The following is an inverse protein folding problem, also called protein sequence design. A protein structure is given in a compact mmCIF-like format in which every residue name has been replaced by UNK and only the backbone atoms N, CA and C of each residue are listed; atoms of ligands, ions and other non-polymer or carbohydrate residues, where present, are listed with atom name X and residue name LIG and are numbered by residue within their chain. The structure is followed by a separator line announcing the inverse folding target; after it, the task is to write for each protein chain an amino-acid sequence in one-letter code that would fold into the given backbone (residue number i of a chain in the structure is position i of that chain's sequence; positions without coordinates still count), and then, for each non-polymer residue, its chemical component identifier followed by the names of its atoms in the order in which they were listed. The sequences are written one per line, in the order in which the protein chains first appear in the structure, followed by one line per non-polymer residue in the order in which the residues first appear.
data_IF_546146222769
#
_entry.id   IF_546146222769
#
_cell.length_a   1.000
_cell.length_b   1.000
_cell.length_c   1.000
_cell.angle_alpha   90.00
_cell.angle_beta   90.00
_cell.angle_gamma   90.00
#
_symmetry.space_group_name_H-M   'P 1'
#
loop_
_entity.id
_entity.type
_entity.pdbx_description
1 polymer ?
#
# COMPACT_ATOMS: atom_id res chain seq x y z
N UNK A 1 19.42 -3.77 -2.63
CA UNK A 1 19.08 -4.38 -1.54
C UNK A 1 20.33 -4.83 -0.24
N UNK A 2 20.94 -4.41 0.49
CA UNK A 2 22.11 -5.85 1.52
C UNK A 2 21.16 -6.66 1.74
N UNK A 3 20.15 -6.84 2.42
CA UNK A 3 19.23 -7.92 3.19
C UNK A 3 18.10 -7.44 3.54
N UNK A 4 17.13 -8.68 3.61
CA UNK A 4 15.74 -8.26 3.69
C UNK A 4 15.28 -9.08 4.86
N UNK A 5 15.01 -9.33 5.69
CA UNK A 5 13.55 -9.98 6.83
C UNK A 5 12.14 -9.62 6.61
N UNK A 6 11.81 -10.87 6.83
CA UNK A 6 10.37 -11.33 7.38
C UNK A 6 9.58 -11.31 8.62
N UNK A 7 8.55 -10.61 8.97
CA UNK A 7 7.79 -10.94 10.36
C UNK A 7 6.18 -11.27 10.21
N UNK A 8 6.10 -12.16 10.51
CA UNK A 8 4.69 -12.14 10.55
C UNK A 8 3.88 -11.11 11.85
N UNK A 9 3.17 -10.79 11.19
CA UNK A 9 2.21 -9.90 12.70
C UNK A 9 0.83 -9.44 12.15
N UNK A 10 0.10 -9.66 13.31
CA UNK A 10 -0.73 -10.05 13.39
C UNK A 10 -1.63 -8.09 14.22
N UNK A 11 -2.93 -7.56 13.16
CA UNK A 11 -3.10 -6.69 13.00
C UNK A 11 -4.09 -5.92 14.43
N UNK A 12 -4.09 -7.42 15.41
CA UNK A 12 -4.57 -6.90 16.78
C UNK A 12 -3.74 -6.61 17.71
N UNK A 13 -2.33 -7.09 17.71
CA UNK A 13 -1.31 -6.38 18.33
C UNK A 13 -0.89 -5.01 18.89
N UNK A 14 -0.49 -4.62 20.12
CA UNK A 14 -0.34 -3.28 20.41
C UNK A 14 0.56 -2.73 19.48
N UNK A 15 0.64 -1.17 19.41
CA UNK A 15 1.18 -0.61 18.65
C UNK A 15 2.79 -0.88 19.02
N UNK A 16 3.16 -0.72 20.26
CA UNK A 16 4.50 -0.88 20.50
C UNK A 16 4.84 -2.09 20.68
N UNK A 17 4.66 -3.60 20.87
CA UNK A 17 4.60 -4.42 19.97
C UNK A 17 4.97 -5.11 19.10
N UNK A 18 3.96 -3.91 18.11
CA UNK A 18 4.96 -4.05 16.73
C UNK A 18 5.81 -3.68 16.44
N UNK A 19 6.07 -2.18 17.07
CA UNK A 19 7.20 -1.64 16.69
C UNK A 19 8.48 -2.57 17.23
N UNK A 20 8.47 -3.41 18.39
CA UNK A 20 9.36 -3.86 18.72
C UNK A 20 9.95 -4.89 18.23
N UNK A 21 8.71 -5.69 17.30
CA UNK A 21 9.08 -7.05 16.76
C UNK A 21 10.33 -6.12 15.40
N UNK A 22 9.51 -5.43 14.98
CA UNK A 22 10.11 -4.27 13.66
C UNK A 22 11.46 -3.90 14.15
N UNK A 23 11.76 -2.79 15.49
CA UNK A 23 12.72 -2.72 15.62
C UNK A 23 13.82 -4.10 16.18
N UNK A 24 13.04 -5.09 16.41
CA UNK A 24 14.50 -6.50 16.47
C UNK A 24 15.31 -6.64 14.91
N UNK A 25 14.65 -6.53 14.20
CA UNK A 25 14.86 -7.10 12.90
C UNK A 25 16.11 -6.30 12.87
N UNK A 26 15.68 -4.96 12.54
CA UNK A 26 16.36 -3.84 12.37
C UNK A 26 17.73 -3.66 13.12
N UNK A 27 17.77 -3.96 14.66
CA UNK A 27 18.85 -4.47 15.61
C UNK A 27 19.74 -5.61 15.47
N UNK A 28 18.99 -6.23 14.42
CA UNK A 28 20.29 -7.44 13.80
C UNK A 28 20.26 -7.33 12.34
N UNK A 29 19.76 -6.23 11.23
CA UNK A 29 19.83 -6.09 10.11
C UNK A 29 21.63 -5.01 10.60
N UNK A 30 21.15 -4.04 11.02
CA UNK A 30 22.38 -2.98 11.20
C UNK A 30 23.49 -3.67 12.16
N UNK A 31 23.36 -4.68 12.93
CA UNK A 31 24.82 -5.14 13.59
C UNK A 31 25.93 -6.17 12.49
N UNK A 32 24.86 -6.40 10.86
CA UNK A 32 25.97 -6.82 10.09
C UNK A 32 26.45 -5.34 9.13
N UNK A 33 25.35 -4.39 9.96
CA UNK A 33 26.18 -3.46 8.46
C UNK A 33 26.98 -2.29 8.65
N UNK A 34 28.16 -2.66 7.65
CA UNK A 34 29.65 -1.66 7.94
C UNK A 34 29.74 -0.07 7.63
N UNK A 35 28.09 0.31 7.04
CA UNK A 35 27.93 1.81 6.93
C UNK A 35 27.13 2.56 8.08
N UNK A 36 27.27 3.78 8.06
CA UNK A 36 26.11 4.05 9.06
C UNK A 36 25.54 4.51 8.60
N UNK A 37 23.95 4.37 9.66
CA UNK A 37 22.67 4.67 9.70
C UNK A 37 22.30 5.82 8.85
N UNK A 38 21.56 6.31 7.60
CA UNK A 38 21.61 7.64 7.51
C UNK A 38 20.54 8.21 7.50
N UNK A 39 18.86 7.32 7.47
CA UNK A 39 17.87 7.33 8.07
C UNK A 39 16.99 6.16 7.77
N UNK A 40 15.49 6.41 8.50
CA UNK A 40 14.47 5.07 8.51
C UNK A 40 13.68 5.72 7.53
N UNK A 41 12.99 4.70 6.63
CA UNK A 41 11.68 5.26 5.70
C UNK A 41 10.84 3.77 6.29
N UNK A 42 8.89 4.53 6.55
CA UNK A 42 8.42 3.51 7.37
C UNK A 42 7.23 3.57 5.79
N UNK A 43 6.41 2.15 5.74
CA UNK A 43 5.38 2.14 5.02
C UNK A 43 4.46 1.52 5.95
N UNK A 44 3.52 2.04 6.21
CA UNK A 44 1.88 1.78 6.68
C UNK A 44 0.98 1.61 5.92
N UNK A 45 -0.39 0.69 6.48
CA UNK A 45 -1.26 0.06 5.49
C UNK A 45 -2.59 1.56 5.83
N UNK A 46 -2.16 2.49 6.59
CA UNK A 46 -3.11 3.43 6.31
C UNK A 46 -2.76 4.98 6.25
N UNK A 47 -3.67 5.96 5.51
CA UNK A 47 -3.35 7.31 5.47
C UNK A 47 -2.48 7.88 6.52
N UNK A 48 -1.23 8.88 6.18
CA UNK A 48 -0.37 9.23 7.34
C UNK A 48 -0.65 10.87 6.86
N UNK A 49 -0.81 11.60 7.46
CA UNK A 49 -0.77 13.07 8.26
C UNK A 49 0.41 13.38 7.41
N UNK A 50 0.55 14.61 6.84
CA UNK A 50 1.53 14.96 5.87
C UNK A 50 2.40 15.59 7.34
N UNK A 51 2.16 16.66 7.84
CA UNK A 51 2.86 17.65 9.27
C UNK A 51 3.29 16.69 10.30
N UNK A 52 2.41 15.83 10.10
CA UNK A 52 2.82 14.84 11.98
C UNK A 52 3.41 13.72 11.33
N UNK A 53 3.28 13.01 10.31
CA UNK A 53 3.72 11.50 10.10
C UNK A 53 2.71 10.64 10.77
N UNK A 54 1.62 11.15 11.26
CA UNK A 54 0.71 10.21 12.31
C UNK A 54 -0.20 9.44 11.65
N UNK A 55 -0.50 8.10 11.69
CA UNK A 55 -1.74 7.42 11.39
C UNK A 55 -2.99 8.18 11.07
N UNK A 56 -3.81 7.95 10.42
CA UNK A 56 -4.61 8.87 10.70
C UNK A 56 -6.53 7.70 10.54
N UNK A 57 -7.04 7.98 11.45
CA UNK A 57 -8.52 6.87 11.02
C UNK A 57 -8.01 5.63 10.52
N UNK A 58 -7.46 4.88 10.92
CA UNK A 58 -7.15 3.51 10.33
C UNK A 58 -8.08 2.43 10.59
N UNK A 59 -8.74 2.39 9.36
CA UNK A 59 -9.72 1.02 9.56
C UNK A 59 -9.44 -0.17 9.96
N UNK A 60 -10.18 -0.20 11.23
CA UNK A 60 -9.59 -1.71 12.02
C UNK A 60 -8.33 -1.68 12.73
N UNK A 61 -7.52 -0.57 12.50
CA UNK A 61 -6.44 -0.50 13.55
C UNK A 61 -6.51 0.70 14.23
N UNK A 62 -7.46 0.80 14.89
CA UNK A 62 -7.99 2.26 15.82
C UNK A 62 -7.18 2.64 16.96
N UNK A 63 -6.21 1.64 17.45
CA UNK A 63 -5.42 2.17 18.33
C UNK A 63 -3.48 2.62 17.54
N UNK A 64 -3.78 2.32 16.30
CA UNK A 64 -2.64 3.17 15.83
C UNK A 64 -3.10 4.46 15.39
N UNK A 65 -4.42 5.32 15.65
CA UNK A 65 -4.84 6.47 15.03
C UNK A 65 -3.75 7.55 16.09
N UNK A 66 -3.24 8.21 15.51
CA UNK A 66 -2.25 9.50 16.28
C UNK A 66 -0.99 8.95 16.83
N UNK A 67 -0.72 7.83 16.94
CA UNK A 67 0.69 7.28 17.40
C UNK A 67 1.65 7.77 16.46
N UNK A 68 2.91 8.34 17.20
CA UNK A 68 3.77 8.49 16.65
C UNK A 68 4.89 7.32 16.79
N UNK A 69 4.74 7.08 15.19
CA UNK A 69 6.08 6.13 14.40
C UNK A 69 6.94 6.90 14.45
N UNK A 70 6.65 7.83 13.77
CA UNK A 70 8.37 8.38 13.33
C UNK A 70 9.08 9.21 14.64
N UNK A 71 8.44 9.56 15.72
CA UNK A 71 9.26 9.86 16.81
C UNK A 71 9.99 8.56 17.96
N UNK A 72 8.87 7.26 17.26
CA UNK A 72 9.37 6.43 18.44
C UNK A 72 10.48 5.82 17.41
N UNK A 73 10.59 5.72 16.49
CA UNK A 73 11.99 5.24 15.39
C UNK A 73 12.71 6.17 16.01
N UNK A 74 13.04 7.49 15.67
CA UNK A 74 13.79 8.36 15.58
C UNK A 74 14.34 8.78 16.82
N UNK A 75 13.78 8.39 18.10
CA UNK A 75 14.17 8.56 19.14
C UNK A 75 15.16 7.23 19.84
N UNK A 76 14.73 5.82 18.79
CA UNK A 76 15.43 4.70 19.14
C UNK A 76 16.95 4.86 18.38
N UNK A 77 16.95 5.11 17.15
CA UNK A 77 17.85 5.25 16.42
C UNK A 77 18.81 6.56 15.99
N UNK A 78 18.95 7.67 16.51
CA UNK A 78 18.83 8.75 16.31
C UNK A 78 19.32 8.94 14.91
N UNK A 79 18.58 8.93 14.28
CA UNK A 79 17.77 9.44 13.10
C UNK A 79 16.73 10.01 12.20
N UNK A 80 17.37 10.70 11.44
CA UNK A 80 15.20 11.10 11.07
C UNK A 80 14.30 9.70 10.19
N UNK A 81 13.43 9.86 10.17
CA UNK A 81 12.52 9.23 10.08
C UNK A 81 11.33 9.52 9.25
N UNK A 82 10.97 9.09 8.01
CA UNK A 82 9.93 9.01 6.97
C UNK A 82 9.13 8.19 7.39
N UNK A 83 7.37 8.82 7.20
CA UNK A 83 6.61 7.03 7.53
C UNK A 83 5.28 8.03 6.00
N UNK A 84 5.23 6.89 5.35
CA UNK A 84 4.08 7.47 4.41
C UNK A 84 3.08 6.40 4.07
N UNK A 85 2.11 6.30 3.94
CA UNK A 85 0.92 5.35 3.30
C UNK A 85 1.78 4.39 2.24
N UNK A 86 1.49 3.20 2.38
CA UNK A 86 1.71 1.91 1.46
C UNK A 86 1.37 2.01 0.09
N UNK A 87 0.36 2.69 -0.24
CA UNK A 87 0.27 2.69 -1.70
C UNK A 87 1.06 3.67 -2.21
N UNK A 88 1.04 4.75 -1.65
CA UNK A 88 2.62 6.27 -1.93
C UNK A 88 3.64 5.68 -2.25
N UNK A 89 4.07 4.65 -1.27
CA UNK A 89 5.56 4.07 -0.61
C UNK A 89 5.62 3.09 -2.21
N UNK A 90 4.71 2.33 -2.27
CA UNK A 90 4.69 1.45 -3.15
C UNK A 90 4.97 1.91 -4.99
N UNK A 91 3.93 2.98 -4.91
CA UNK A 91 4.15 3.66 -5.99
C UNK A 91 5.66 4.42 -6.19
N UNK A 92 5.90 5.20 -5.27
CA UNK A 92 7.27 5.86 -5.81
C UNK A 92 8.13 4.44 -5.99
N UNK A 93 8.36 3.56 -5.45
CA UNK A 93 9.30 2.48 -5.82
C UNK A 93 9.02 1.95 -7.01
N UNK A 94 8.20 1.50 -7.80
CA UNK A 94 7.17 0.90 -8.73
C UNK A 94 7.89 2.59 -9.71
N UNK A 95 7.34 3.60 -9.60
CA UNK A 95 7.88 4.18 -10.17
C UNK A 95 9.99 4.48 -10.75
N UNK A 96 10.21 4.41 -9.72
CA UNK A 96 11.95 4.19 -9.59
C UNK A 96 12.55 3.10 -10.38
N UNK A 97 11.65 2.06 -9.55
CA UNK A 97 12.12 0.65 -10.59
C UNK A 97 12.13 0.79 -11.98
N UNK A 98 11.03 1.38 -12.60
CA UNK A 98 10.38 1.47 -14.34
C UNK A 98 10.95 2.61 -15.05
N UNK A 99 10.84 3.36 -14.01
CA UNK A 99 11.64 5.16 -14.42
C UNK A 99 10.56 5.45 -15.09
N UNK A 100 9.48 4.94 -14.92
CA UNK A 100 8.07 5.68 -15.05
C UNK A 100 7.80 7.23 -14.17
N UNK A 101 7.94 8.25 -14.94
CA UNK A 101 7.24 9.62 -14.54
C UNK A 101 5.99 9.76 -13.96
N UNK A 102 5.15 8.72 -14.65
CA UNK A 102 4.00 8.74 -14.71
C UNK A 102 3.28 7.70 -14.40
N UNK A 103 2.66 7.06 -12.86
CA UNK A 103 2.14 5.84 -12.75
C UNK A 103 1.05 5.74 -11.81
N UNK A 104 0.41 5.00 -11.83
CA UNK A 104 -0.90 4.88 -10.82
C UNK A 104 -0.66 3.50 -10.12
N UNK A 105 -0.13 3.33 -9.40
CA UNK A 105 -0.24 1.46 -8.47
C UNK A 105 -1.08 1.70 -7.49
N UNK A 106 -2.09 0.22 -7.81
CA UNK A 106 -3.20 -0.10 -6.79
C UNK A 106 -2.85 -0.81 -6.22
N UNK A 107 -3.21 -0.95 -5.15
CA UNK A 107 -3.16 -1.64 -4.12
C UNK A 107 -4.05 -2.60 -3.41
N UNK A 108 -4.54 -3.56 -3.44
CA UNK A 108 -5.59 -4.72 -3.20
C UNK A 108 -4.71 -5.68 -2.21
N UNK A 109 -5.01 -5.49 -1.18
CA UNK A 109 -4.39 -5.57 0.08
C UNK A 109 -5.77 -6.23 1.49
N UNK A 110 -5.70 -5.56 2.32
CA UNK A 110 -6.39 -5.48 3.42
C UNK A 110 -7.35 -4.82 3.28
N UNK A 111 -7.41 -3.89 2.48
CA UNK A 111 -8.18 -2.57 2.62
C UNK A 111 -7.45 -2.31 0.01
N UNK A 112 -8.48 -1.55 0.06
CA UNK A 112 -8.01 -0.68 -1.62
C UNK A 112 -7.56 0.36 -1.30
N UNK A 113 -6.16 0.79 -1.69
CA UNK A 113 -5.98 2.11 -1.85
C UNK A 113 -5.38 2.46 -3.58
N UNK A 114 -4.96 3.54 -3.51
CA UNK A 114 -3.77 3.56 -4.67
C UNK A 114 -2.43 5.05 -4.85
N UNK A 115 -1.67 4.83 -5.15
CA UNK A 115 -0.73 5.90 -4.99
C UNK A 115 -0.69 6.32 -6.57
N UNK A 116 -0.50 7.48 -6.70
CA UNK A 116 -0.51 7.99 -8.30
C UNK A 116 1.20 9.22 -7.98
N UNK A 117 1.74 8.86 -9.19
CA UNK A 117 3.30 9.47 -8.97
C UNK A 117 2.95 10.30 -10.51
N UNK A 118 2.87 11.10 -10.53
CA UNK A 118 3.54 12.74 -11.33
C UNK A 118 4.18 12.91 -11.58
N UNK A 119 4.95 13.17 -12.77
CA UNK A 119 6.25 13.94 -13.01
C UNK A 119 7.40 13.48 -11.85
N UNK A 120 7.27 12.38 -11.82
CA UNK A 120 8.12 11.67 -10.65
C UNK A 120 8.08 12.27 -9.17
N UNK A 121 6.85 12.80 -8.81
CA UNK A 121 6.70 12.89 -7.73
C UNK A 121 4.93 11.95 -7.11
N UNK A 122 5.20 11.82 -5.99
CA UNK A 122 4.11 10.69 -5.35
C UNK A 122 2.77 11.68 -4.88
N UNK A 123 1.68 11.63 -5.19
CA UNK A 123 0.48 12.81 -5.20
C UNK A 123 -0.14 12.02 -3.66
N UNK A 124 0.21 12.74 -2.51
CA UNK A 124 -0.22 12.97 -1.25
C UNK A 124 -1.03 13.41 -1.12
N UNK A 125 -1.47 14.66 -1.64
CA UNK A 125 -2.72 15.38 -1.31
C UNK A 125 -2.66 16.37 -0.07
N UNK A 126 -3.35 17.08 0.40
CA UNK A 126 -3.51 18.32 1.13
C UNK A 126 -3.45 17.30 2.23
N UNK A 127 -3.64 16.60 2.74
CA UNK A 127 -3.84 15.93 4.33
C UNK A 127 -2.75 14.93 4.33
N UNK A 128 -2.24 13.80 2.74
CA UNK A 128 -2.10 12.67 3.19
C UNK A 128 -2.61 11.62 2.88
N UNK A 129 -4.29 12.08 2.59
CA UNK A 129 -4.99 10.84 2.54
C UNK A 129 -6.09 10.91 0.37
N UNK A 130 -4.74 11.37 -0.29
CA UNK A 130 -4.89 10.92 -1.45
C UNK A 130 -4.78 9.24 -1.77
N UNK A 131 -5.51 9.02 -2.58
CA UNK A 131 -5.67 7.23 -3.26
C UNK A 131 -6.36 6.43 -2.59
N UNK A 132 -7.51 7.09 -1.40
CA UNK A 132 -7.93 6.48 -0.25
C UNK A 132 -9.37 5.92 -1.41
N UNK A 133 -9.43 5.46 -2.32
CA UNK A 133 -10.40 4.93 -3.20
C UNK A 133 -11.51 3.95 -2.66
N UNK A 134 -10.71 3.16 -1.86
CA UNK A 134 -11.70 2.59 -1.13
C UNK A 134 -12.72 2.69 -0.55
N UNK A 135 -12.85 3.88 -0.09
CA UNK A 135 -13.62 4.41 0.35
C UNK A 135 -14.81 5.26 0.33
N UNK A 136 -14.51 5.38 -1.40
CA UNK A 136 -15.60 6.03 -2.33
C UNK A 136 -17.17 5.28 -2.02
N UNK A 137 -18.22 5.75 -1.69
CA UNK A 137 -19.46 4.66 -1.94
C UNK A 137 -19.99 4.64 -3.23
N UNK A 138 -19.58 3.82 -3.92
CA UNK A 138 -20.26 3.08 -5.12
C UNK A 138 -21.25 2.61 -4.88
N UNK A 139 -21.97 1.91 -3.95
CA UNK A 139 -23.40 1.44 -3.76
C UNK A 139 -23.85 1.98 -2.65
N UNK A 140 -24.74 3.25 -2.50
CA UNK A 140 -25.54 3.34 -1.35
C UNK A 140 -26.64 2.65 -1.27
N UNK A 141 -26.88 1.47 -1.46
CA UNK A 141 -27.85 0.44 -1.05
C UNK A 141 -27.41 -0.47 -0.55
N UNK A 142 -25.91 -0.55 -0.59
CA UNK A 142 -25.65 -1.83 0.40
C UNK A 142 -25.67 -1.53 1.55
N UNK A 143 -26.13 -2.82 1.82
CA UNK A 143 -26.16 -2.90 3.33
C UNK A 143 -24.77 -3.24 4.42
N UNK A 144 -24.20 -3.66 3.80
CA UNK A 144 -22.45 -3.81 3.79
C UNK A 144 -21.61 -3.06 4.69
N UNK A 145 -21.28 -3.00 5.90
CA UNK A 145 -20.78 -1.82 6.82
C UNK A 145 -19.27 -1.65 6.27
N UNK A 146 -18.66 -0.90 5.92
CA UNK A 146 -16.99 -0.62 6.10
C UNK A 146 -16.57 -0.85 7.04
N UNK A 147 -14.95 -0.75 7.04
CA UNK A 147 -14.34 -0.97 8.05
C UNK A 147 -14.45 0.58 8.56
N UNK A 148 -14.54 1.71 7.58
CA UNK A 148 -14.80 3.11 7.96
C UNK A 148 -15.57 3.65 9.22
N UNK A 149 -17.08 2.36 8.98
CA UNK A 149 -18.12 2.78 9.82
C UNK A 149 -19.35 3.22 8.63
N UNK A 150 -18.55 3.43 7.50
CA UNK A 150 -19.79 3.76 6.35
C UNK A 150 -20.38 2.67 5.36
N UNK A 151 -21.15 2.43 4.60
CA UNK A 151 -22.22 1.74 4.05
C UNK A 151 -21.85 2.67 2.69
N UNK A 152 -22.02 1.03 1.79
CA UNK A 152 -21.47 1.01 0.64
C UNK A 152 -20.27 1.43 -0.31
N UNK A 153 -19.22 1.27 0.57
CA UNK A 153 -17.63 1.76 0.16
C UNK A 153 -17.43 0.50 -0.22
N UNK A 154 -16.43 0.84 -1.54
CA UNK A 154 -16.06 -0.12 -2.42
C UNK A 154 -14.80 -1.21 -2.02
N UNK A 155 -14.15 -0.68 -0.71
CA UNK A 155 -13.99 -1.53 0.31
C UNK A 155 -14.43 -2.63 1.29
N UNK A 156 -15.91 -2.60 0.78
CA UNK A 156 -16.59 -3.10 1.49
C UNK A 156 -17.08 -4.57 0.71
N UNK A 157 -17.05 -4.30 -0.49
CA UNK A 157 -16.96 -5.25 -1.80
C UNK A 157 -15.50 -6.12 -2.00
N UNK A 158 -14.97 -5.43 -2.18
CA UNK A 158 -13.54 -5.58 -3.21
C UNK A 158 -12.20 -6.20 -2.88
N UNK A 159 -12.40 -5.38 -0.91
CA UNK A 159 -11.03 -5.90 -0.55
C UNK A 159 -10.84 -7.07 0.47
N UNK A 160 -9.35 -7.38 0.47
CA UNK A 160 -9.08 -8.84 0.86
C UNK A 160 -10.35 -9.54 2.02
N UNK A 161 -10.64 -8.65 3.54
CA UNK A 161 -11.50 -9.49 4.48
C UNK A 161 -13.05 -9.20 3.64
N UNK A 162 -13.48 -8.16 2.73
CA UNK A 162 -14.35 -8.53 2.12
C UNK A 162 -14.94 -9.99 1.12
N UNK A 163 -13.35 -10.38 0.54
CA UNK A 163 -12.99 -11.44 -0.29
C UNK A 163 -13.76 -12.69 0.43
N UNK A 164 -13.00 -12.52 1.83
CA UNK A 164 -12.45 -13.70 2.25
C UNK A 164 -14.04 -13.63 3.55
N UNK A 165 -15.06 -12.65 3.29
CA UNK A 165 -16.26 -12.62 3.86
C UNK A 165 -17.33 -13.14 2.95
N UNK A 166 -17.09 -13.13 2.02
CA UNK A 166 -17.94 -13.58 0.72
C UNK A 166 -17.11 -15.18 0.08
N UNK A 167 -16.36 -15.45 0.22
CA UNK A 167 -15.73 -16.80 -0.15
C UNK A 167 -16.67 -17.91 1.02
N UNK A 168 -16.73 -17.53 2.68
CA UNK A 168 -17.37 -17.49 3.66
C UNK A 168 -18.92 -18.18 3.78
N UNK A 169 -19.47 -17.00 2.93
CA UNK A 169 -20.63 -16.61 3.07
C UNK A 169 -21.20 -18.01 1.71
N UNK A 170 -20.41 -18.02 0.43
CA UNK A 170 -20.55 -19.02 -0.55
C UNK A 170 -20.20 -20.46 -0.47
N UNK A 171 -19.39 -20.47 1.25
CA UNK A 171 -19.02 -22.20 1.21
C UNK A 171 -20.38 -22.35 2.36
N UNK A 172 -21.12 -21.43 3.10
CA UNK A 172 -21.84 -22.16 4.08
C UNK A 172 -23.26 -21.93 3.43
N UNK A 173 -23.47 -21.58 1.79
CA UNK A 173 -24.40 -21.58 1.48
C UNK A 173 -24.21 -22.77 0.74
N UNK A 174 -23.28 -23.49 0.67
CA UNK A 174 -23.09 -25.22 -0.53
C UNK A 174 -22.61 -24.36 -1.80
N UNK A 175 -22.24 -23.44 -2.06
CA UNK A 175 -21.75 -23.22 -3.55
C UNK A 175 -20.50 -23.29 -3.65
N UNK A 176 -19.81 -23.76 -3.17
CA UNK A 176 -18.20 -24.19 -3.40
C UNK A 176 -17.88 -25.16 -2.35
N UNK A 177 -17.54 -26.64 -2.98
CA UNK A 177 -17.01 -27.51 -2.25
C UNK A 177 -15.72 -27.32 -2.01
N UNK A 178 -15.10 -26.79 -2.96
CA UNK A 178 -13.54 -26.43 -2.94
C UNK A 178 -13.54 -25.36 -1.71
N UNK A 179 -13.66 -24.80 -1.45
CA UNK A 179 -14.12 -23.91 0.02
C UNK A 179 -14.29 -24.61 1.33
N UNK A 180 -15.39 -25.72 1.11
CA UNK A 180 -15.69 -26.26 2.28
C UNK A 180 -14.44 -27.37 2.34
N UNK A 181 -13.47 -27.88 1.44
CA UNK A 181 -12.45 -29.15 2.09
C UNK A 181 -11.66 -28.25 2.10
N UNK A 182 -11.09 -26.78 2.25
CA UNK A 182 -9.60 -25.86 2.54
C UNK A 182 -10.26 -25.46 3.83
N UNK A 183 -11.32 -25.36 3.79
CA UNK A 183 -12.03 -25.30 5.52
C UNK A 183 -11.79 -26.27 6.77
N UNK A 184 -12.05 -27.02 6.21
CA UNK A 184 -11.84 -28.49 7.10
C UNK A 184 -10.63 -28.82 7.13
N UNK A 185 -9.40 -28.55 6.38
CA UNK A 185 -8.44 -28.81 5.98
C UNK A 185 -7.20 -27.88 6.53
N UNK A 186 -7.83 -26.22 6.44
CA UNK A 186 -6.67 -25.60 6.55
C UNK A 186 -7.70 -24.43 8.26
N UNK A 187 -8.62 -24.59 8.58
CA UNK A 187 -9.66 -24.01 9.86
C UNK A 187 -9.68 -22.47 8.88
N UNK A 188 -9.24 -22.13 8.20
CA UNK A 188 -9.48 -20.73 7.36
C UNK A 188 -9.52 -21.16 6.00
N UNK A 189 -10.23 -19.68 5.22
CA UNK A 189 -10.34 -19.25 4.04
C UNK A 189 -9.85 -18.11 3.86
N UNK A 190 -8.81 -17.57 3.35
CA UNK A 190 -8.28 -16.78 3.09
C UNK A 190 -8.02 -15.91 1.46
N UNK A 191 -7.78 -14.84 1.26
CA UNK A 191 -7.83 -14.69 -0.40
C UNK A 191 -7.11 -14.85 -1.04
N UNK A 192 -5.84 -15.71 -0.25
CA UNK A 192 -5.01 -16.76 -1.34
C UNK A 192 -5.63 -17.94 -1.84
N UNK A 193 -6.53 -18.48 -1.15
CA UNK A 193 -7.19 -19.52 -1.26
C UNK A 193 -8.41 -19.69 -1.83
N UNK A 194 -9.04 -18.30 -2.01
CA UNK A 194 -9.93 -17.84 -3.13
C UNK A 194 -9.44 -17.69 -4.38
N UNK A 195 -8.52 -17.45 -4.43
CA UNK A 195 -7.31 -17.63 -5.78
C UNK A 195 -7.20 -18.74 -6.44
N UNK A 196 -6.44 -19.41 -5.26
CA UNK A 196 -6.58 -21.19 -5.82
C UNK A 196 -7.85 -21.63 -6.19
N UNK A 197 -8.75 -21.37 -5.39
CA UNK A 197 -9.74 -21.76 -6.20
C UNK A 197 -10.56 -21.69 -7.76
N UNK A 198 -10.36 -20.16 -7.67
CA UNK A 198 -10.14 -19.98 -9.27
C UNK A 198 -9.53 -20.48 -10.29
N UNK A 199 -8.21 -20.60 -9.99
CA UNK A 199 -7.22 -21.72 -10.67
C UNK A 199 -8.13 -23.13 -11.17
N UNK A 200 -8.64 -23.86 -10.04
CA UNK A 200 -8.93 -24.84 -10.24
C UNK A 200 -10.55 -24.80 -10.84
N UNK A 201 -11.16 -23.82 -11.13
CA UNK A 201 -12.38 -23.67 -12.05
C UNK A 201 -13.41 -23.91 -10.64
N UNK A 202 -13.18 -23.82 -9.84
CA UNK A 202 -14.36 -23.16 -9.24
C UNK A 202 -15.54 -22.15 -9.03
N UNK A 203 -16.66 -22.20 -9.02
CA UNK A 203 -17.34 -21.30 -10.04
C UNK A 203 -17.49 -20.42 -9.19
N UNK A 204 -17.75 -20.52 -7.63
CA UNK A 204 -18.23 -19.57 -6.40
C UNK A 204 -16.52 -18.40 -6.47
N UNK A 205 -15.36 -19.59 -6.65
CA UNK A 205 -13.93 -18.90 -6.55
C UNK A 205 -13.66 -17.83 -7.99
N UNK A 206 -14.14 -18.19 -8.95
CA UNK A 206 -14.08 -17.63 -10.23
C UNK A 206 -15.36 -16.57 -10.22
N UNK A 207 -16.31 -16.51 -9.71
CA UNK A 207 -16.99 -15.51 -9.48
C UNK A 207 -16.99 -14.41 -8.94
N UNK A 208 -15.91 -14.74 -7.17
CA UNK A 208 -15.61 -13.86 -6.85
C UNK A 208 -14.43 -12.72 -7.21
N UNK A 209 -13.41 -13.60 -8.13
CA UNK A 209 -12.57 -12.52 -7.98
C UNK A 209 -12.92 -12.18 -9.69
N UNK A 210 -13.36 -12.57 -10.64
CA UNK A 210 -14.23 -11.57 -11.44
C UNK A 210 -15.06 -10.68 -11.09
N UNK A 211 -15.91 -10.60 -10.09
CA UNK A 211 -16.28 -9.59 -9.95
C UNK A 211 -15.84 -8.67 -8.74
N UNK A 212 -14.91 -8.62 -8.26
CA UNK A 212 -13.65 -7.91 -7.98
C UNK A 212 -12.57 -7.22 -8.70
N UNK A 213 -12.67 -8.13 -9.67
CA UNK A 213 -11.48 -7.13 -10.75
C UNK A 213 -12.27 -6.23 -11.71
N UNK A 214 -13.69 -6.85 -11.70
CA UNK A 214 -14.04 -5.68 -12.57
C UNK A 214 -14.12 -4.77 -11.49
N UNK A 215 -14.95 -4.71 -10.16
CA UNK A 215 -14.85 -3.38 -9.68
C UNK A 215 -13.58 -2.46 -9.62
N UNK A 216 -12.82 -3.31 -9.20
CA UNK A 216 -11.51 -2.60 -9.04
C UNK A 216 -11.04 -1.96 -10.30
N UNK A 217 -11.47 -2.44 -11.31
CA UNK A 217 -10.62 -1.56 -12.84
C UNK A 217 -11.46 -0.80 -13.28
N UNK A 218 -12.50 -0.69 -12.75
CA UNK A 218 -13.51 0.49 -12.83
C UNK A 218 -13.09 1.79 -12.22
N UNK A 219 -12.85 1.61 -11.35
CA UNK A 219 -12.18 2.60 -10.28
C UNK A 219 -10.80 2.99 -10.38
N UNK A 220 -10.14 2.23 -10.97
CA UNK A 220 -8.62 2.27 -11.41
C UNK A 220 -9.07 3.50 -12.41
N UNK A 221 -9.88 3.20 -13.49
CA UNK A 221 -9.58 3.26 -14.70
C UNK A 221 -10.26 5.30 -14.34
N UNK A 222 -10.94 5.20 -13.53
CA UNK A 222 -10.98 6.42 -12.83
C UNK A 222 -10.48 7.70 -13.12
N UNK A 223 -9.82 7.09 -11.78
CA UNK A 223 -8.05 7.74 -11.35
C UNK A 223 -6.90 7.42 -12.65
N UNK A 224 -6.78 6.74 -13.53
CA UNK A 224 -6.19 6.63 -15.12
C UNK A 224 -6.41 7.59 -15.67
N UNK A 225 -7.59 8.20 -15.53
CA UNK A 225 -8.84 8.87 -16.53
C UNK A 225 -7.71 10.37 -16.54
N UNK A 226 -8.01 10.57 -14.53
CA UNK A 226 -7.68 11.69 -13.99
C UNK A 226 -6.09 12.22 -14.26
N UNK A 227 -5.48 11.68 -13.77
CA UNK A 227 -3.88 11.28 -14.00
C UNK A 227 -3.11 10.99 -15.27
N UNK A 228 -3.77 10.58 -15.91
CA UNK A 228 -2.92 9.72 -17.53
C UNK A 228 -1.63 9.41 -17.01
N UNK A 229 -1.60 8.07 -16.32
CA UNK A 229 -0.03 7.49 -16.42
C UNK A 229 0.27 6.76 -17.42
N UNK A 230 1.21 6.95 -17.48
CA UNK A 230 1.80 5.69 -19.15
C UNK A 230 1.52 4.41 -18.40
N UNK A 231 2.11 4.02 -16.75
CA UNK A 231 1.93 2.75 -16.64
C UNK A 231 0.64 2.77 -15.31
N UNK A 232 -0.01 1.43 -15.26
CA UNK A 232 -0.33 0.74 -14.12
C UNK A 232 -0.05 -0.33 -13.30
N UNK A 233 0.56 -0.23 -12.24
CA UNK A 233 1.04 -1.28 -11.42
C UNK A 233 -0.30 -2.14 -10.74
N UNK A 234 -0.62 -2.94 -10.71
CA UNK A 234 -0.90 -3.89 -9.07
C UNK A 234 -0.81 -4.50 -8.85
N UNK A 235 -1.15 -4.58 -7.01
CA UNK A 235 -0.69 -5.17 -5.98
C UNK A 235 -1.40 -5.77 -5.57
N UNK A 236 -1.14 -7.02 -3.99
CA UNK A 236 -2.11 -7.81 -3.59
C UNK A 236 -2.14 -9.16 -3.73
N UNK A 237 -1.92 -10.26 -2.71
CA UNK A 237 -2.39 -11.46 -2.37
C UNK A 237 -3.01 -12.09 -3.69
N UNK A 238 -4.24 -11.46 -3.42
CA UNK A 238 -4.93 -11.93 -4.64
C UNK A 238 -4.88 -11.73 -6.29
N UNK A 239 -4.14 -11.02 -5.90
CA UNK A 239 -3.72 -10.50 -7.79
C UNK A 239 -2.54 -11.41 -8.04
N UNK A 240 -1.39 -11.65 -7.53
CA UNK A 240 -0.42 -12.55 -7.31
C UNK A 240 -1.06 -14.27 -7.26
N UNK A 241 -2.12 -14.47 -6.84
CA UNK A 241 -2.63 -15.81 -6.63
C UNK A 241 -3.60 -16.07 -8.18
N UNK A 242 -3.80 -14.81 -8.40
CA UNK A 242 -5.21 -15.24 -10.02
C UNK A 242 -4.64 -14.61 -10.97
N UNK A 243 -4.37 -15.23 -12.38
CA UNK A 243 -4.31 -14.76 -13.50
C UNK A 243 -5.71 -14.02 -14.20
N UNK A 244 -6.68 -14.77 -13.65
CA UNK A 244 -8.08 -14.33 -14.13
C UNK A 244 -8.34 -13.32 -13.27
N UNK A 245 -7.55 -12.69 -12.24
CA UNK A 245 -7.86 -11.31 -11.88
C UNK A 245 -7.19 -10.39 -12.92
N UNK A 246 -6.00 -10.78 -13.31
CA UNK A 246 -4.89 -9.58 -14.14
C UNK A 246 -5.91 -9.38 -15.63
N UNK A 247 -5.94 -10.74 -15.97
CA UNK A 247 -6.95 -10.85 -17.06
C UNK A 247 -7.93 -9.82 -17.31
N UNK A 248 -8.79 -9.66 -16.18
CA UNK A 248 -10.18 -9.30 -15.98
C UNK A 248 -10.13 -7.92 -15.92
N UNK A 249 -8.67 -7.43 -15.01
CA UNK A 249 -8.84 -6.63 -14.75
C UNK A 249 -8.33 -5.60 -15.79
N UNK A 250 -6.94 -5.96 -16.67
CA UNK A 250 -6.60 -5.15 -17.72
C UNK A 250 -7.84 -5.09 -18.80
N UNK A 251 -8.55 -5.74 -18.72
CA UNK A 251 -9.46 -5.79 -20.07
C UNK A 251 -10.44 -5.00 -19.72
N UNK A 252 -10.64 -4.76 -18.70
CA UNK A 252 -11.64 -4.02 -17.85
C UNK A 252 -11.63 -2.43 -18.24
N UNK A 253 -10.22 -2.75 -17.81
CA UNK A 253 -9.80 -1.19 -17.46
C UNK A 253 -9.34 -0.32 -18.77
N UNK A 254 -8.94 -1.34 -19.91
CA UNK A 254 -8.84 -0.67 -21.36
C UNK A 254 -10.17 -0.02 -22.02
N UNK A 255 -10.93 -1.35 -21.50
CA UNK A 255 -12.76 -1.08 -21.92
C UNK A 255 -13.18 0.61 -21.39
N UNK A 256 -12.79 0.62 -20.23
CA UNK A 256 -13.38 1.55 -19.25
C UNK A 256 -12.45 2.90 -19.68
N UNK A 257 -11.30 2.67 -20.14
CA UNK A 257 -9.95 4.19 -20.15
C UNK A 257 -10.75 4.78 -21.34
N UNK A 258 -10.29 6.19 -21.66
CA UNK A 258 -10.30 7.02 -22.93
C UNK A 258 -9.61 6.07 -24.10
N UNK A 259 -10.08 6.35 -25.47
CA UNK A 259 -8.94 5.60 -26.68
C UNK A 259 -7.44 5.82 -26.79
N UNK A 260 -6.87 7.35 -26.16
CA UNK A 260 -5.95 7.25 -26.53
C UNK A 260 -5.29 6.97 -25.25
N UNK A 261 -5.79 6.51 -23.57
CA UNK A 261 -5.11 6.08 -23.00
C UNK A 261 -4.90 4.95 -23.21
N UNK A 262 -5.63 4.25 -23.21
CA UNK A 262 -6.06 2.57 -23.33
C UNK A 262 -5.06 2.09 -23.85
N UNK A 263 -4.86 2.62 -25.39
CA UNK A 263 -3.89 2.59 -26.75
C UNK A 263 -2.21 2.17 -25.98
N UNK A 264 -2.55 3.17 -24.90
CA UNK A 264 -0.76 2.95 -24.90
C UNK A 264 -0.61 3.07 -23.50
N UNK A 265 -1.47 2.57 -22.48
CA UNK A 265 -1.05 2.01 -20.70
C UNK A 265 -0.61 0.89 -20.53
N UNK A 266 0.09 0.40 -19.97
CA UNK A 266 0.89 -0.64 -19.79
C UNK A 266 0.01 -0.54 -18.66
N UNK A 267 -0.28 -2.22 -18.14
CA UNK A 267 -0.39 -2.70 -16.68
C UNK A 267 0.95 -3.93 -16.57
N UNK A 268 1.15 -3.55 -15.55
CA UNK A 268 2.04 -4.89 -14.78
C UNK A 268 1.56 -5.42 -13.28
N UNK A 269 1.86 -6.33 -12.82
CA UNK A 269 1.87 -7.02 -11.61
C UNK A 269 3.17 -6.45 -11.00
N UNK A 270 2.67 -6.40 -9.66
CA UNK A 270 4.09 -5.77 -8.64
C UNK A 270 5.12 -7.16 -8.48
N UNK A 271 5.87 -6.74 -7.78
CA UNK A 271 6.86 -7.53 -7.76
C UNK A 271 6.50 -8.38 -6.66
N UNK A 272 7.07 -9.96 -6.53
CA UNK A 272 6.29 -10.73 -5.65
C UNK A 272 6.96 -10.66 -4.51
N UNK A 273 7.92 -10.31 -4.32
CA UNK A 273 9.11 -9.76 -3.43
C UNK A 273 9.50 -8.50 -2.72
N UNK A 274 8.03 -7.58 -3.11
CA UNK A 274 7.72 -6.31 -2.15
C UNK A 274 9.24 -5.04 -2.74
N UNK A 275 9.80 -5.31 -3.90
CA UNK A 275 10.88 -4.68 -3.72
C UNK A 275 10.79 -3.50 -4.04
N UNK A 276 8.95 -2.95 -4.52
CA UNK A 276 8.50 -1.51 -4.61
C UNK A 276 8.19 -0.52 -2.72
N UNK A 277 7.70 -1.75 -2.44
CA UNK A 277 8.21 -1.12 -0.88
C UNK A 277 9.17 -0.77 -0.06
N UNK A 278 10.36 -2.02 -0.49
CA UNK A 278 11.87 -1.64 0.06
C UNK A 278 12.55 0.04 -0.72
N UNK A 279 12.42 -0.04 -2.20
CA UNK A 279 12.92 1.07 -2.97
C UNK A 279 12.09 2.04 -2.66
N UNK A 280 10.65 1.97 -2.36
CA UNK A 280 9.76 3.58 -2.38
C UNK A 280 10.06 4.08 -0.70
N UNK A 281 10.34 2.52 0.13
CA UNK A 281 11.03 3.50 1.10
C UNK A 281 12.28 4.17 1.11
N UNK A 282 13.24 3.55 0.87
CA UNK A 282 14.21 4.38 0.67
C UNK A 282 14.63 5.70 -0.33
N UNK A 283 13.34 5.61 -1.14
CA UNK A 283 13.25 7.28 -1.41
C UNK A 283 12.62 8.10 -1.36
N UNK A 284 11.82 7.90 -0.37
CA UNK A 284 11.28 8.65 0.87
C UNK A 284 12.82 9.47 1.69
N UNK A 285 13.09 8.50 1.94
CA UNK A 285 14.57 9.36 2.42
C UNK A 285 15.41 9.68 2.18
N UNK A 286 16.00 9.23 0.76
CA UNK A 286 17.05 10.17 -0.19
C UNK A 286 16.63 11.49 -0.74
N UNK A 287 15.48 11.43 -0.99
CA UNK A 287 15.13 12.54 -2.04
C UNK A 287 14.88 13.83 -1.26
N UNK A 288 14.58 13.39 0.50
CA UNK A 288 14.38 14.95 1.15
C UNK A 288 16.04 14.69 1.59
N UNK A 289 16.81 14.01 2.13
CA UNK A 289 18.16 14.27 2.72
C UNK A 289 19.18 14.24 1.49
N UNK A 290 18.78 14.28 0.00
CA UNK A 290 19.52 15.24 -1.00
C UNK A 290 18.98 15.90 -1.27
N UNK A 291 17.49 16.59 -0.72
CA UNK A 291 17.15 17.85 -1.11
C UNK A 291 17.98 19.24 -0.37
N UNK A 292 17.99 20.12 -1.11
CA UNK A 292 18.99 21.39 -0.68
C UNK A 292 18.62 22.09 0.63
N UNK A 293 17.43 21.68 1.41
CA UNK A 293 17.41 21.98 3.27
C UNK A 293 17.83 20.89 3.64
N UNK A 294 18.18 19.47 3.16
CA UNK A 294 18.90 19.01 4.16
C UNK A 294 20.47 18.78 4.39
N UNK A 295 20.81 18.80 2.42
CA UNK A 295 22.02 18.76 2.44
C UNK A 295 23.15 19.85 2.98
N UNK A 296 22.28 21.22 3.24
CA UNK A 296 22.88 22.29 4.23
C UNK A 296 23.43 21.59 5.55
N UNK A 297 21.51 21.31 6.18
CA UNK A 297 22.05 20.82 7.36
C UNK A 297 23.47 19.48 7.71
N UNK A 298 23.82 18.98 7.10
CA UNK A 298 24.70 17.37 7.22
C UNK A 298 25.73 17.66 6.07
N UNK A 299 25.88 18.60 5.39
CA UNK A 299 27.08 17.68 4.17
C UNK A 299 28.16 18.52 5.18
N UNK A 300 28.17 19.69 6.26
CA UNK A 300 29.60 19.98 7.06
C UNK A 300 30.08 19.05 7.90
N UNK A 301 28.84 17.94 7.95
CA UNK A 301 29.13 17.07 9.01
C UNK A 301 29.56 15.96 8.41
N UNK A 302 29.16 15.66 7.43
CA UNK A 302 29.94 14.58 6.40
C UNK A 302 28.96 13.41 6.88
N UNK A 303 28.07 13.44 7.28
CA UNK A 303 26.88 12.53 6.97
C UNK A 303 25.62 13.04 7.95
N UNK A 304 24.55 12.44 8.00
CA UNK A 304 23.22 12.68 8.48
C UNK A 304 22.95 12.12 9.68
N UNK A 305 23.69 11.15 9.88
CA UNK A 305 23.32 10.63 11.31
C UNK A 305 23.92 11.64 12.64
N UNK A 306 22.73 11.50 13.18
CA UNK A 306 23.45 12.26 15.04
C UNK A 306 23.06 13.39 14.76
N UNK A 307 22.13 14.23 13.50
CA UNK A 307 22.06 15.30 13.63
C UNK A 307 20.69 15.89 13.75
N UNK A 308 20.66 16.30 15.03
CA UNK A 308 19.20 16.86 15.73
C UNK A 308 18.53 17.76 14.41
N UNK A 309 18.93 18.65 13.59
CA UNK A 309 18.37 19.21 12.95
C UNK A 309 17.38 18.44 11.61
N UNK A 310 18.10 17.34 11.73
CA UNK A 310 17.95 16.36 10.68
C UNK A 310 16.62 15.88 11.02
N UNK A 311 16.69 15.15 12.03
CA UNK A 311 15.58 14.83 13.05
C UNK A 311 14.16 15.53 13.05
N UNK A 312 14.37 16.90 13.74
CA UNK A 312 13.43 17.85 13.70
C UNK A 312 12.54 18.26 12.79
N UNK A 313 13.51 18.13 11.04
CA UNK A 313 12.67 18.81 10.12
C UNK A 313 12.29 17.43 9.30
N UNK A 314 12.46 16.09 9.50
CA UNK A 314 12.19 14.93 9.04
C UNK A 314 10.61 15.43 10.03
N UNK A 315 10.75 15.64 10.97
CA UNK A 315 9.59 16.07 12.07
C UNK A 315 8.49 16.66 11.25
N UNK A 316 9.17 17.79 10.61
CA UNK A 316 8.50 18.95 10.37
C UNK A 316 8.15 18.83 8.73
N UNK A 317 8.77 18.56 7.81
CA UNK A 317 8.73 18.25 6.88
C UNK A 317 7.02 18.25 6.11
N UNK A 318 7.05 19.58 5.76
CA UNK A 318 5.61 19.76 4.61
C UNK A 318 5.71 19.79 3.84
N UNK A 319 5.09 18.95 2.87
CA UNK A 319 5.04 19.38 1.38
C UNK A 319 4.17 21.01 1.12
N UNK A 320 4.71 21.64 1.31
CA UNK A 320 4.14 23.31 1.32
C UNK A 320 5.23 24.26 -0.04
N UNK A 321 5.46 23.37 -0.94
CA UNK A 321 5.92 24.33 -2.03
C UNK A 321 5.06 24.17 -3.44
N UNK A 322 3.57 24.10 -3.13
CA UNK A 322 2.82 24.42 -4.13
C UNK A 322 2.08 26.10 -4.14
N UNK A 323 2.74 26.57 -4.15
CA UNK A 323 2.17 28.15 -4.24
C UNK A 323 3.82 28.92 -4.72
N UNK A 324 4.03 29.05 -6.21
CA UNK A 324 4.52 29.91 -6.92
C UNK A 324 3.85 29.47 -8.30
#
# INVERSE_FOLDING_TARGET
MLDRRQVSWEPRESVQLTLAAIAREFDDLLAHASAPLWGIGLSIPTPVALDTGRPMNPPGLGHWNGFDVRGWFSSRYDVGTWVDNDAHVRALGSATLTGADDLLYVELGRGLSVGVVSQGRVQRGRTGSAGSIGHVTVDASAERVCRCGRRGCLDALVAGWAIENEAITAQVEGRSQYLDSVLRADGQITVVTVGAGAREADPACVQIVADCATRVSAAAAMVATASEPAMVVIGGDLVRESELFVEVFTRNLRVSAPPRLSERLEVRVADPDDAEGAVGCTRLVVDDLLGTDFLEAWVPAGAPGGIAAISARAEQHRPDELSA
#
